data_IF_334434031315
#
_entry.id   IF_334434031315
#
_cell.length_a   1.000
_cell.length_b   1.000
_cell.length_c   1.000
_cell.angle_alpha   90.00
_cell.angle_beta   90.00
_cell.angle_gamma   90.00
#
_symmetry.space_group_name_H-M   'P 1'
#
loop_
_entity.id
_entity.type
_entity.pdbx_description
1 polymer ?
#
# COMPACT_ATOMS: atom_id res chain seq x y z
N UNK A 1 -7.21 -20.38 7.07
CA UNK A 1 -7.05 -19.77 5.82
C UNK A 1 -6.54 -18.42 5.00
N UNK A 2 -5.90 -17.93 5.99
CA UNK A 2 -4.88 -16.39 5.52
C UNK A 2 -3.87 -17.30 5.21
N UNK A 3 -3.29 -18.31 5.46
CA UNK A 3 -1.62 -18.73 5.17
C UNK A 3 -1.83 -19.55 3.81
N UNK A 4 -2.94 -19.80 3.19
CA UNK A 4 -3.31 -20.98 2.31
C UNK A 4 -3.63 -19.45 1.04
N UNK A 5 -3.96 -17.88 0.95
CA UNK A 5 -4.58 -17.19 0.51
C UNK A 5 -2.30 -16.92 -0.24
N UNK A 6 -1.96 -16.64 1.16
CA UNK A 6 -0.26 -15.83 0.72
C UNK A 6 0.27 -16.95 0.20
N UNK A 7 0.22 -18.54 0.29
CA UNK A 7 0.89 -19.32 0.00
C UNK A 7 0.20 -19.16 -2.13
N UNK A 8 -0.89 -19.13 -2.14
CA UNK A 8 -1.40 -19.06 -3.68
C UNK A 8 -1.26 -18.05 -4.26
N UNK A 9 -1.03 -16.75 -3.36
CA UNK A 9 -0.68 -15.71 -4.32
C UNK A 9 0.98 -15.77 -4.09
N UNK A 10 2.00 -16.04 -3.58
CA UNK A 10 3.34 -15.91 -3.70
C UNK A 10 3.86 -16.96 -4.72
N UNK A 11 2.82 -18.04 -4.82
CA UNK A 11 3.19 -18.92 -5.85
C UNK A 11 2.74 -18.41 -7.11
N UNK A 12 1.62 -17.45 -6.93
CA UNK A 12 1.50 -17.10 -8.77
C UNK A 12 2.36 -15.89 -9.43
N UNK A 13 3.04 -15.07 -8.33
CA UNK A 13 4.13 -14.48 -9.06
C UNK A 13 5.33 -15.21 -9.51
N UNK A 14 5.77 -14.59 -10.28
CA UNK A 14 7.35 -15.35 -11.04
C UNK A 14 8.19 -15.46 -10.55
N UNK A 15 8.87 -16.11 -10.08
CA UNK A 15 10.11 -16.52 -9.33
C UNK A 15 11.06 -15.06 -10.25
N UNK A 16 11.83 -14.40 -9.32
CA UNK A 16 13.19 -13.36 -9.45
C UNK A 16 12.25 -12.19 -9.67
N UNK A 17 11.00 -12.01 -9.64
CA UNK A 17 9.97 -10.75 -9.14
C UNK A 17 10.03 -10.13 -7.76
N UNK A 18 10.28 -9.80 -7.23
CA UNK A 18 10.77 -8.69 -6.19
C UNK A 18 8.90 -8.30 -5.85
N UNK A 19 8.48 -8.49 -4.27
CA UNK A 19 7.24 -8.33 -3.97
C UNK A 19 7.45 -7.11 -2.35
N UNK A 20 6.37 -6.76 -2.54
CA UNK A 20 6.18 -5.60 -1.61
C UNK A 20 4.57 -6.22 -0.85
N UNK A 21 4.08 -6.17 0.06
CA UNK A 21 2.70 -5.83 0.83
C UNK A 21 2.70 -4.99 2.18
N UNK A 22 1.64 -4.55 1.95
CA UNK A 22 1.01 -3.96 3.13
C UNK A 22 -0.36 -4.45 3.98
N UNK A 23 -0.28 -4.85 5.54
CA UNK A 23 -1.00 -5.34 5.99
C UNK A 23 -2.38 -4.47 6.03
N UNK A 24 -3.47 -5.25 6.14
CA UNK A 24 -4.66 -4.98 5.70
C UNK A 24 -5.52 -4.69 7.46
N UNK A 25 -6.67 -4.37 7.53
CA UNK A 25 -7.81 -4.72 8.51
C UNK A 25 -7.95 -6.19 9.04
N UNK A 26 -8.30 -6.47 7.83
CA UNK A 26 -8.34 -8.27 8.30
C UNK A 26 -6.98 -9.28 8.23
N UNK A 27 -6.01 -8.82 8.44
CA UNK A 27 -4.91 -9.48 8.19
C UNK A 27 -4.20 -9.56 9.59
N UNK A 28 -3.55 -10.46 10.13
CA UNK A 28 -3.13 -11.16 11.17
C UNK A 28 -1.36 -10.92 11.10
N UNK A 29 -0.72 -10.25 12.57
CA UNK A 29 0.81 -10.75 12.25
C UNK A 29 1.12 -11.94 11.68
N UNK A 30 0.41 -13.02 11.78
CA UNK A 30 0.75 -14.50 10.87
C UNK A 30 0.78 -14.36 9.29
N UNK A 31 -0.73 -13.38 9.46
CA UNK A 31 -0.04 -13.25 7.84
C UNK A 31 0.87 -12.33 7.26
N UNK A 32 1.48 -11.60 7.80
CA UNK A 32 2.42 -10.80 7.61
C UNK A 32 3.96 -11.58 7.86
N UNK A 33 4.10 -12.19 8.92
CA UNK A 33 5.23 -13.63 9.44
C UNK A 33 5.40 -14.12 8.01
N UNK A 34 3.94 -15.07 7.51
CA UNK A 34 3.97 -15.77 6.39
C UNK A 34 4.30 -14.72 4.84
N UNK A 35 4.00 -13.85 4.70
CA UNK A 35 4.46 -13.30 3.59
C UNK A 35 5.74 -13.16 3.92
N UNK A 36 6.68 -12.21 5.04
CA UNK A 36 7.83 -12.15 5.16
C UNK A 36 9.02 -13.97 4.88
N UNK A 37 8.44 -14.78 5.13
CA UNK A 37 9.01 -16.02 5.32
C UNK A 37 8.70 -16.91 3.62
N UNK A 38 7.72 -15.84 2.74
CA UNK A 38 8.27 -16.30 1.73
C UNK A 38 8.40 -15.59 0.60
N UNK A 39 9.66 -14.53 1.50
CA UNK A 39 10.33 -13.58 0.47
C UNK A 39 9.89 -12.10 0.02
N UNK A 40 8.55 -12.00 0.69
CA UNK A 40 7.88 -10.60 0.61
C UNK A 40 8.83 -10.06 1.71
N UNK A 41 8.85 -8.39 0.90
CA UNK A 41 8.75 -6.99 2.00
C UNK A 41 7.44 -6.93 2.55
N UNK A 42 7.14 -6.90 4.00
CA UNK A 42 6.58 -6.26 4.65
C UNK A 42 6.64 -4.90 5.00
N UNK A 43 5.75 -4.00 4.83
CA UNK A 43 5.81 -2.73 5.23
C UNK A 43 5.19 -2.18 6.73
N UNK A 44 6.67 -1.43 7.64
CA UNK A 44 6.62 -1.33 8.94
C UNK A 44 6.69 0.14 9.23
N UNK A 45 6.24 1.01 8.63
CA UNK A 45 6.39 2.07 8.93
C UNK A 45 7.65 2.85 8.67
N UNK A 46 8.71 2.37 7.68
CA UNK A 46 9.98 2.58 7.28
C UNK A 46 9.86 2.74 5.87
N UNK A 47 10.72 3.36 4.74
CA UNK A 47 11.13 3.27 3.57
C UNK A 47 11.88 2.00 2.78
N UNK A 48 11.01 1.34 2.04
CA UNK A 48 11.99 0.03 1.60
C UNK A 48 12.65 0.04 0.07
N UNK A 49 13.37 -0.10 -0.19
CA UNK A 49 13.40 -0.21 -2.02
C UNK A 49 13.16 -1.62 -2.23
N UNK A 50 12.34 -1.81 -3.34
CA UNK A 50 11.66 -2.52 -4.24
C UNK A 50 11.86 -2.45 -5.50
N UNK A 51 12.95 -3.13 -6.13
CA UNK A 51 13.55 -2.47 -7.26
C UNK A 51 14.37 -1.68 -7.38
N UNK A 52 14.00 -0.48 -8.33
CA UNK A 52 14.35 0.59 -8.46
C UNK A 52 13.79 1.96 -7.64
N UNK A 53 12.34 1.51 -6.57
CA UNK A 53 11.71 1.95 -6.02
C UNK A 53 11.83 2.43 -4.78
N UNK A 54 11.71 3.31 -3.96
CA UNK A 54 11.59 3.62 -2.64
C UNK A 54 9.96 3.83 -2.38
N UNK A 55 9.58 2.56 -1.48
CA UNK A 55 7.93 2.37 -0.90
C UNK A 55 7.75 2.89 0.33
N UNK A 56 7.60 3.33 0.48
CA UNK A 56 6.99 3.86 2.04
C UNK A 56 5.55 2.87 2.57
N UNK A 57 5.52 2.37 3.55
CA UNK A 57 3.95 1.94 3.90
C UNK A 57 3.54 1.71 5.67
N UNK A 58 3.16 1.24 5.47
CA UNK A 58 2.48 0.39 7.26
C UNK A 58 1.15 -0.04 7.35
N UNK A 59 1.29 -0.87 8.33
CA UNK A 59 0.12 -1.70 8.56
C UNK A 59 -0.80 -0.59 9.08
N UNK A 60 -2.47 -1.20 8.34
CA UNK A 60 -3.85 -0.70 8.72
C UNK A 60 -3.61 -0.64 10.29
N UNK A 61 -4.18 0.74 10.33
CA UNK A 61 -4.48 1.10 11.89
C UNK A 61 -5.21 0.45 12.92
N UNK A 62 -6.52 -0.79 11.95
CA UNK A 62 -7.11 -1.43 12.90
C UNK A 62 -7.23 -2.62 12.27
N UNK A 63 -7.54 -3.35 13.43
CA UNK A 63 -7.70 -5.05 13.19
C UNK A 63 -8.97 -5.45 13.35
N UNK A 64 -9.63 -6.10 12.19
CA UNK A 64 -11.28 -6.26 12.21
C UNK A 64 -10.97 -8.33 12.10
N UNK A 65 -11.49 -8.28 13.57
CA UNK A 65 -12.07 -10.17 13.75
C UNK A 65 -13.44 -10.08 13.65
N UNK A 66 -13.83 -11.49 13.35
CA UNK A 66 -15.22 -11.96 13.75
C UNK A 66 -15.80 -11.79 15.51
N UNK A 67 -14.96 -11.08 16.46
CA UNK A 67 -15.35 -10.39 17.63
C UNK A 67 -15.62 -9.15 17.06
N UNK A 68 -15.34 -8.17 16.27
CA UNK A 68 -14.99 -6.98 15.90
C UNK A 68 -14.43 -5.98 15.48
N UNK A 69 -13.98 -4.96 15.41
CA UNK A 69 -12.95 -3.98 14.77
C UNK A 69 -12.00 -3.79 16.21
N UNK A 70 -10.71 -3.46 16.21
CA UNK A 70 -9.92 -3.02 17.28
C UNK A 70 -8.97 -1.94 16.64
N UNK A 71 -8.47 -1.34 17.37
CA UNK A 71 -6.84 -0.24 17.01
C UNK A 71 -5.98 -1.27 17.12
N UNK A 72 -4.53 -1.24 16.42
CA UNK A 72 -3.44 -1.64 16.39
C UNK A 72 -2.48 -0.75 16.84
N UNK A 73 -3.23 0.54 17.16
CA UNK A 73 -2.10 1.27 18.19
C UNK A 73 -2.93 2.77 18.55
N UNK A 74 -2.20 4.12 18.69
CA UNK A 74 -2.89 5.09 18.89
C UNK A 74 -3.53 5.86 17.34
N UNK A 75 -2.81 5.60 16.66
CA UNK A 75 -3.29 6.36 15.17
C UNK A 75 -4.50 6.04 15.10
N UNK A 76 -4.87 7.03 13.91
CA UNK A 76 -6.11 6.87 13.34
C UNK A 76 -5.61 7.17 12.05
N UNK A 77 -6.53 6.73 10.40
CA UNK A 77 -6.02 6.44 9.16
C UNK A 77 -5.41 7.92 8.96
N UNK A 78 -6.07 8.89 9.50
CA UNK A 78 -5.26 10.61 9.12
C UNK A 78 -4.17 10.87 9.55
N UNK A 79 -4.10 10.47 10.89
CA UNK A 79 -2.65 10.35 11.74
C UNK A 79 -1.77 9.46 10.79
N UNK A 80 -2.01 8.41 10.60
CA UNK A 80 -0.89 7.77 9.66
C UNK A 80 -0.62 8.13 8.96
N UNK A 81 -1.54 8.77 7.84
CA UNK A 81 -1.50 9.60 6.77
C UNK A 81 -0.32 10.98 7.13
N UNK A 82 -0.50 11.48 7.81
CA UNK A 82 0.07 12.33 8.03
C UNK A 82 1.76 12.21 8.29
N UNK A 83 1.40 11.26 9.36
CA UNK A 83 3.51 10.30 9.70
C UNK A 83 3.70 10.23 8.76
N UNK A 84 3.17 9.23 7.40
CA UNK A 84 3.93 9.04 6.28
C UNK A 84 4.10 9.93 5.19
N UNK A 85 2.83 11.42 5.51
CA UNK A 85 3.39 12.43 4.75
C UNK A 85 5.09 13.17 5.31
N UNK A 86 4.85 13.41 6.43
CA UNK A 86 6.17 13.96 7.29
C UNK A 86 7.58 13.37 6.79
N UNK A 87 7.12 11.56 6.68
CA UNK A 87 8.70 10.62 6.74
C UNK A 87 9.00 11.38 5.12
N UNK A 88 7.91 11.01 4.13
CA UNK A 88 7.68 11.06 3.04
C UNK A 88 8.65 12.96 3.04
N UNK A 89 8.02 13.74 3.63
CA UNK A 89 8.90 15.15 3.06
C UNK A 89 10.44 15.33 3.48
N UNK A 90 10.81 14.73 4.98
CA UNK A 90 11.85 14.34 5.04
C UNK A 90 12.73 13.57 4.52
N UNK A 91 12.72 12.81 3.60
CA UNK A 91 13.69 11.92 2.71
C UNK A 91 13.33 12.95 1.18
N UNK A 92 12.07 13.40 1.20
CA UNK A 92 12.40 14.31 -0.27
C UNK A 92 13.59 15.22 0.44
N UNK A 93 13.61 16.20 1.80
CA UNK A 93 14.40 17.07 1.87
C UNK A 93 16.14 16.72 2.11
N UNK A 94 16.20 15.38 2.07
CA UNK A 94 17.60 15.03 2.29
C UNK A 94 18.56 14.77 0.51
N UNK A 95 17.27 14.71 -0.42
CA UNK A 95 17.55 14.49 -1.37
C UNK A 95 17.30 13.64 -2.38
N UNK A 96 17.53 13.39 -3.39
CA UNK A 96 16.66 12.72 -4.66
C UNK A 96 16.42 11.05 -4.70
N UNK A 97 17.84 10.44 -4.05
CA UNK A 97 18.20 9.10 -3.62
C UNK A 97 17.19 8.77 -2.75
N UNK A 98 16.94 9.48 -1.79
CA UNK A 98 15.57 8.88 -0.35
C UNK A 98 14.60 9.42 -0.63
N UNK A 99 13.92 9.83 -1.74
CA UNK A 99 12.71 10.43 -2.21
C UNK A 99 12.11 8.99 -1.92
N UNK A 100 10.74 9.19 -1.42
CA UNK A 100 10.18 8.01 -1.36
C UNK A 100 8.88 8.27 -2.95
N UNK A 101 9.04 6.88 -3.37
CA UNK A 101 8.47 7.47 -5.12
C UNK A 101 7.23 6.28 -4.81
N UNK A 102 6.90 5.57 -3.59
CA UNK A 102 5.45 5.21 -4.11
C UNK A 102 5.02 4.91 -2.13
N UNK A 103 3.85 5.39 -1.79
CA UNK A 103 3.35 5.26 -0.54
C UNK A 103 2.16 4.22 -0.88
N UNK A 104 2.33 2.97 0.23
CA UNK A 104 1.21 1.54 0.04
C UNK A 104 0.58 1.39 1.67
N UNK A 105 -0.45 1.86 1.17
CA UNK A 105 -1.66 1.77 2.96
C UNK A 105 -2.79 0.88 2.19
N UNK A 106 -2.92 0.48 3.51
CA UNK A 106 -4.63 -0.17 2.97
C UNK A 106 -5.44 0.56 2.87
N UNK A 107 -5.57 1.43 3.96
CA UNK A 107 -7.01 2.58 3.53
C UNK A 107 -6.88 4.06 2.87
N UNK A 108 -7.65 4.15 1.60
CA UNK A 108 -7.32 5.16 1.31
C UNK A 108 -7.76 7.01 1.98
N UNK A 109 -8.33 6.84 3.09
CA UNK A 109 -8.41 7.67 4.10
C UNK A 109 -7.35 8.09 4.71
N UNK A 110 -6.25 7.85 4.16
CA UNK A 110 -4.67 7.98 4.74
C UNK A 110 -4.44 9.05 3.43
N UNK A 111 -5.15 9.29 2.59
CA UNK A 111 -4.54 10.02 1.39
C UNK A 111 -4.33 11.47 1.47
N UNK A 112 -5.42 11.92 2.72
CA UNK A 112 -5.09 13.01 2.07
C UNK A 112 -4.03 14.19 2.97
N UNK A 113 -3.76 14.11 3.94
CA UNK A 113 -2.36 14.57 3.91
C UNK A 113 -1.53 14.32 3.38
N UNK A 114 -1.11 13.26 2.56
CA UNK A 114 -0.13 12.82 1.97
C UNK A 114 -0.13 13.81 0.48
N UNK A 115 -1.52 13.92 -0.32
CA UNK A 115 -1.78 14.56 -1.44
C UNK A 115 -1.79 15.91 -0.99
N UNK A 116 -2.09 16.59 0.22
CA UNK A 116 -1.97 17.84 0.54
C UNK A 116 -0.53 17.82 0.83
N UNK A 117 0.82 17.26 0.79
CA UNK A 117 2.19 17.72 0.93
C UNK A 117 2.99 17.74 0.11
N UNK A 118 2.47 16.65 -0.95
CA UNK A 118 2.79 16.37 -2.42
C UNK A 118 4.58 15.81 -2.51
N UNK A 119 4.73 15.36 -1.76
CA UNK A 119 6.32 14.52 -1.03
C UNK A 119 6.11 13.42 -1.48
N UNK A 120 4.88 12.52 -1.75
CA UNK A 120 5.58 11.39 -3.16
C UNK A 120 4.31 11.43 -3.95
N UNK A 121 4.92 11.26 -5.01
CA UNK A 121 4.16 11.11 -6.58
C UNK A 121 3.59 10.20 -7.17
N UNK A 122 3.46 9.05 -5.84
CA UNK A 122 2.31 8.21 -5.95
C UNK A 122 1.24 7.12 -4.62
N UNK A 123 0.51 7.15 -5.03
CA UNK A 123 -0.47 7.05 -3.38
C UNK A 123 -1.25 5.27 -3.84
N UNK A 124 -0.97 4.24 -3.52
CA UNK A 124 -1.80 2.90 -3.53
C UNK A 124 -2.42 2.64 -2.44
N UNK A 125 -4.07 2.45 -2.72
CA UNK A 125 -4.65 1.48 -1.56
C UNK A 125 -5.82 0.87 -2.18
N UNK A 126 -6.23 -0.12 -1.11
CA UNK A 126 -7.49 -1.14 -1.29
C UNK A 126 -8.33 -0.53 -0.53
N UNK A 127 -8.90 -1.83 0.12
CA UNK A 127 -9.71 -1.74 1.27
C UNK A 127 -11.19 -1.40 0.92
N UNK A 128 -11.80 -0.68 0.10
CA UNK A 128 -13.19 -0.51 -0.31
C UNK A 128 -14.09 -1.20 -1.14
N UNK A 129 -12.83 -2.15 -1.65
CA UNK A 129 -13.51 -3.81 -2.83
C UNK A 129 -14.02 -2.54 -3.74
N UNK A 130 -13.98 -1.47 -4.27
CA UNK A 130 -14.21 -0.81 -5.21
C UNK A 130 -13.63 -0.17 -6.12
N UNK A 131 -13.50 -0.44 -7.50
CA UNK A 131 -12.19 0.51 -8.43
C UNK A 131 -12.73 1.65 -8.32
N UNK A 132 -11.91 2.50 -8.13
CA UNK A 132 -11.98 4.15 -7.91
C UNK A 132 -11.10 4.56 -8.95
N UNK A 133 -10.04 3.83 -9.76
CA UNK A 133 -9.20 4.06 -10.77
C UNK A 133 -8.43 5.41 -10.18
N UNK A 134 -7.48 6.03 -11.27
CA UNK A 134 -6.29 6.71 -10.59
C UNK A 134 -7.11 8.31 -10.53
N UNK A 135 -6.57 9.27 -9.50
CA UNK A 135 -6.84 10.48 -9.88
C UNK A 135 -5.64 11.06 -9.44
N UNK A 136 -5.54 12.62 -9.58
CA UNK A 136 -4.45 13.26 -9.30
C UNK A 136 -4.29 14.58 -8.86
N UNK A 137 -3.92 15.11 -7.88
CA UNK A 137 -3.74 16.45 -7.54
C UNK A 137 -2.77 17.20 -7.20
N UNK A 138 -2.71 18.60 -7.35
CA UNK A 138 -1.25 18.97 -7.04
C UNK A 138 -1.62 19.10 -5.33
N UNK A 139 -0.57 19.08 -4.79
CA UNK A 139 -0.02 18.89 -3.81
C UNK A 139 0.76 20.12 -3.46
N UNK A 140 1.30 20.74 -2.16
CA UNK A 140 2.35 22.02 -1.93
C UNK A 140 3.86 21.59 -2.75
N UNK A 141 4.32 20.34 -2.75
CA UNK A 141 5.76 20.40 -3.27
C UNK A 141 5.56 19.56 -4.66
N UNK A 142 4.44 19.18 -4.87
CA UNK A 142 4.63 18.46 -6.12
C UNK A 142 2.94 17.70 -6.82
N UNK A 143 3.29 17.33 -7.76
CA UNK A 143 1.67 16.34 -8.34
C UNK A 143 2.07 15.16 -7.88
N UNK A 144 0.56 14.64 -6.97
CA UNK A 144 0.00 13.44 -6.26
C UNK A 144 -0.81 12.63 -6.81
N UNK A 145 -0.45 11.10 -7.60
CA UNK A 145 -1.44 10.48 -8.67
C UNK A 145 -1.86 9.25 -7.18
N UNK A 146 -3.28 9.22 -7.02
CA UNK A 146 -3.63 7.83 -6.28
C UNK A 146 -4.96 7.65 -6.64
N UNK A 147 -3.86 5.75 -6.63
CA UNK A 147 -5.09 4.98 -7.53
C UNK A 147 -5.79 4.35 -5.70
N UNK A 148 -7.27 3.63 -6.08
CA UNK A 148 -7.74 2.94 -4.99
C UNK A 148 -7.89 2.01 -5.86
N UNK A 149 -7.11 1.06 -5.63
CA UNK A 149 -7.75 -0.23 -6.56
C UNK A 149 -9.17 -1.48 -6.02
N UNK A 150 -9.96 -2.04 -6.51
CA UNK A 150 -10.52 -3.10 -6.22
C UNK A 150 -10.45 -4.33 -5.88
N UNK A 151 -11.47 -5.17 -4.94
CA UNK A 151 -10.78 -6.76 -4.76
C UNK A 151 -9.59 -7.66 -5.86
N UNK A 152 -8.74 -7.57 -5.34
CA UNK A 152 -8.13 -8.63 -6.39
C UNK A 152 -8.68 -10.30 -6.54
N UNK A 153 -9.19 -10.15 -5.29
CA UNK A 153 -10.14 -11.71 -5.68
C UNK A 153 -11.36 -11.62 -6.24
N UNK A 154 -11.85 -10.30 -6.55
CA UNK A 154 -13.83 -10.60 -7.29
C UNK A 154 -14.37 -10.34 -5.91
N UNK A 155 -14.58 -9.26 -4.66
CA UNK A 155 -15.46 -9.39 -3.69
C UNK A 155 -14.97 -9.28 -2.19
N UNK A 156 -16.00 -9.51 -1.22
CA UNK A 156 -15.67 -9.14 0.28
C UNK A 156 -15.78 -11.00 0.42
N UNK A 157 -16.69 -11.85 -0.10
CA UNK A 157 -17.14 -13.12 0.65
C UNK A 157 -15.54 -14.15 0.65
N UNK A 158 -15.57 -14.85 1.42
CA UNK A 158 -14.58 -15.90 1.54
C UNK A 158 -15.47 -16.99 -0.01
N UNK A 159 -14.47 -17.21 -0.90
CA UNK A 159 -14.82 -18.66 -1.36
C UNK A 159 -16.22 -18.24 -2.40
N UNK A 160 -16.42 -16.87 -2.50
CA UNK A 160 -17.07 -16.22 -3.52
C UNK A 160 -16.97 -15.69 -4.36
N UNK A 161 -16.82 -15.21 -5.69
CA UNK A 161 -16.10 -14.59 -6.78
C UNK A 161 -17.56 -13.73 -6.62
N UNK A 162 -17.93 -12.32 -6.33
CA UNK A 162 -19.35 -11.63 -6.64
C UNK A 162 -18.77 -10.57 -7.72
N UNK A 163 -17.72 -10.35 -7.90
CA UNK A 163 -17.44 -8.96 -8.69
C UNK A 163 -16.00 -8.86 -9.33
N UNK A 164 -15.75 -7.65 -10.23
CA UNK A 164 -14.91 -8.24 -10.77
C UNK A 164 -13.61 -8.22 -10.24
N UNK A 165 -12.44 -8.84 -10.29
CA UNK A 165 -11.11 -8.66 -10.00
C UNK A 165 -10.12 -8.12 -10.46
N UNK A 166 -9.61 -7.13 -9.86
CA UNK A 166 -8.72 -5.87 -10.49
C UNK A 166 -7.15 -6.09 -10.32
N UNK A 167 -6.55 -6.43 -11.03
CA UNK A 167 -4.85 -5.71 -10.87
C UNK A 167 -4.58 -4.81 -12.34
N UNK A 168 -3.93 -3.88 -11.28
CA UNK A 168 -3.44 -2.67 -12.16
C UNK A 168 -1.69 -3.14 -12.53
N UNK A 169 -1.25 -2.85 -13.78
CA UNK A 169 -0.01 -2.43 -13.99
C UNK A 169 0.42 -1.13 -14.40
N UNK A 170 1.63 -0.73 -13.85
CA UNK A 170 2.09 0.69 -13.47
C UNK A 170 3.63 0.51 -13.99
N UNK A 171 3.52 1.47 -15.07
CA UNK A 171 5.07 1.87 -15.68
C UNK A 171 5.85 2.82 -14.76
N UNK A 172 7.21 2.42 -14.40
CA UNK A 172 7.74 3.74 -14.36
C UNK A 172 9.57 3.80 -14.94
N UNK A 173 10.04 4.95 -15.45
CA UNK A 173 11.25 4.90 -15.91
C UNK A 173 12.01 4.56 -14.72
N UNK A 174 13.94 4.00 -14.98
CA UNK A 174 14.73 3.89 -14.32
C UNK A 174 14.68 4.57 -13.01
N UNK A 175 14.46 5.96 -13.69
CA UNK A 175 14.34 7.33 -11.76
C UNK A 175 13.61 6.73 -10.88
N UNK A 176 12.83 5.96 -11.23
CA UNK A 176 11.37 5.91 -10.30
C UNK A 176 9.93 6.55 -10.62
N UNK A 177 10.37 7.16 -12.10
CA UNK A 177 9.10 8.21 -12.48
C UNK A 177 7.93 7.86 -12.60
N UNK A 178 6.28 8.11 -12.42
CA UNK A 178 5.26 6.67 -13.05
C UNK A 178 5.13 7.36 -14.28
N UNK A 179 5.38 6.82 -15.43
CA UNK A 179 4.90 7.43 -16.73
C UNK A 179 3.21 7.20 -17.02
N UNK A 180 2.73 6.17 -16.34
CA UNK A 180 1.40 6.63 -16.93
C UNK A 180 0.43 5.46 -16.07
#
# INVERSE_FOLDING_TARGET
>A
PEQVCVDALSQAVPSGVERVATIGNHDSEATAERFRGQGWTVTDGKPVTVGPLTVLGDDDVERTTAAGTTQRGSEDATQLGQRLSDQACQAADKGNADAVDVVLIHRPQAFAPLQASGCAPLLLAGHVHEERGMTAVNGQRGRVNALTSGAGKGGTSIGRVTDDAWLHELAFTSDGSLIA
#
